data_IF_671566564414
#
_entry.id   IF_671566564414
#
_cell.length_a   1.000
_cell.length_b   1.000
_cell.length_c   1.000
_cell.angle_alpha   90.00
_cell.angle_beta   90.00
_cell.angle_gamma   90.00
#
_symmetry.space_group_name_H-M   'P 1'
#
loop_
_entity.id
_entity.type
_entity.pdbx_description
1 polymer ?
#
# COMPACT_ATOMS: atom_id res chain seq x y z
N UNK A 1 5.26 3.42 14.89
CA UNK A 1 6.38 4.45 14.01
C UNK A 1 6.08 5.65 15.16
N UNK A 2 4.91 6.04 16.06
CA UNK A 2 5.12 6.92 17.05
C UNK A 2 4.49 8.43 16.76
N UNK A 3 4.71 8.32 15.22
CA UNK A 3 3.88 9.62 14.39
C UNK A 3 2.59 10.53 14.51
N UNK A 4 2.11 8.97 15.05
CA UNK A 4 0.54 9.26 14.58
C UNK A 4 -0.10 8.21 15.88
N UNK A 5 -1.25 8.57 16.41
CA UNK A 5 -1.85 8.70 17.73
C UNK A 5 -1.90 7.08 17.81
N UNK A 6 -1.86 6.42 18.58
CA UNK A 6 -1.32 6.90 20.36
C UNK A 6 0.30 7.82 20.46
N UNK A 7 0.88 7.75 19.74
CA UNK A 7 2.35 8.63 19.97
C UNK A 7 3.49 7.41 20.02
N UNK A 8 2.64 6.23 20.29
CA UNK A 8 3.63 4.74 20.85
C UNK A 8 4.85 4.77 19.78
N UNK A 9 5.74 4.79 20.05
CA UNK A 9 7.14 3.86 19.63
C UNK A 9 7.24 2.34 20.06
N UNK A 10 6.61 1.32 19.55
CA UNK A 10 6.60 0.23 19.74
C UNK A 10 7.53 -0.48 18.58
N UNK A 11 8.32 -1.42 19.12
CA UNK A 11 9.43 -1.82 18.78
C UNK A 11 8.63 -2.92 17.48
N UNK A 12 9.91 -3.09 16.44
CA UNK A 12 9.32 -3.52 15.21
C UNK A 12 8.34 -5.12 14.94
N UNK A 13 9.02 -5.79 16.57
CA UNK A 13 8.30 -6.82 16.36
C UNK A 13 6.69 -6.99 16.85
N UNK A 14 6.76 -5.92 17.52
CA UNK A 14 5.06 -5.29 18.42
C UNK A 14 4.24 -5.00 17.20
N UNK A 15 5.29 -4.01 16.46
CA UNK A 15 4.41 -3.58 14.79
C UNK A 15 3.92 -4.34 14.05
N UNK A 16 4.88 -5.19 13.39
CA UNK A 16 4.21 -6.24 12.48
C UNK A 16 3.35 -7.63 13.05
N UNK A 17 3.54 -7.79 14.74
CA UNK A 17 2.47 -8.74 15.33
C UNK A 17 1.47 -7.90 15.22
N UNK A 18 0.92 -6.56 15.51
CA UNK A 18 -0.18 -5.84 15.18
C UNK A 18 -0.69 -5.69 13.93
N UNK A 19 0.17 -5.45 12.54
CA UNK A 19 -0.41 -5.32 11.63
C UNK A 19 -0.73 -6.70 11.20
N UNK A 20 -0.05 -7.78 11.49
CA UNK A 20 -0.84 -9.22 11.55
C UNK A 20 -1.72 -9.46 11.72
N UNK A 21 -2.27 -9.14 12.86
CA UNK A 21 -3.24 -8.79 13.84
C UNK A 21 -4.80 -7.92 13.42
N UNK A 22 -4.12 -7.15 12.60
CA UNK A 22 -5.07 -6.13 11.96
C UNK A 22 -5.65 -6.61 10.50
N UNK A 23 -4.56 -7.33 9.91
CA UNK A 23 -5.48 -8.48 8.61
C UNK A 23 -5.94 -9.31 9.05
N UNK A 24 -5.87 -10.15 10.62
CA UNK A 24 -6.83 -11.18 10.91
C UNK A 24 -8.46 -10.70 11.17
N UNK A 25 -8.51 -9.35 11.49
CA UNK A 25 -9.68 -8.78 11.69
C UNK A 25 -10.59 -8.18 10.49
N UNK A 26 -9.74 -7.86 9.85
CA UNK A 26 -10.23 -7.81 8.59
C UNK A 26 -10.61 -9.49 8.19
N UNK A 27 -10.00 -10.37 7.92
CA UNK A 27 -10.56 -11.61 8.07
C UNK A 27 -12.05 -12.04 8.39
N UNK A 28 -12.18 -11.54 9.54
CA UNK A 28 -13.10 -11.91 10.43
C UNK A 28 -14.10 -11.24 9.96
N UNK A 29 -13.84 -9.66 9.71
CA UNK A 29 -15.16 -8.52 9.60
C UNK A 29 -15.54 -9.09 7.74
N UNK A 30 -14.84 -9.75 7.52
CA UNK A 30 -15.58 -10.27 5.90
C UNK A 30 -16.51 -11.57 6.25
N UNK A 31 -15.43 -12.43 6.83
CA UNK A 31 -16.75 -13.88 7.54
C UNK A 31 -17.94 -12.99 8.27
N UNK A 32 -18.04 -11.86 9.12
CA UNK A 32 -19.27 -12.10 9.82
C UNK A 32 -20.16 -10.91 8.93
N UNK A 33 -19.71 -10.04 8.05
CA UNK A 33 -20.66 -9.66 7.05
C UNK A 33 -20.93 -10.49 6.11
N UNK A 34 -20.36 -11.68 5.16
CA UNK A 34 -20.76 -12.36 4.60
C UNK A 34 -21.93 -13.67 4.87
N UNK A 35 -21.73 -13.96 6.46
CA UNK A 35 -22.64 -14.51 7.16
C UNK A 35 -23.81 -13.86 7.81
N UNK A 36 -23.85 -12.49 7.95
CA UNK A 36 -25.24 -11.77 8.92
C UNK A 36 -25.75 -10.61 7.66
N UNK A 37 -25.01 -10.24 6.71
CA UNK A 37 -25.10 -9.50 5.99
C UNK A 37 -26.60 -9.85 5.54
N UNK A 38 -27.88 -8.43 5.56
CA UNK A 38 -29.53 -8.50 5.36
C UNK A 38 -29.22 -8.45 3.55
N UNK A 39 -28.46 -7.42 2.83
CA UNK A 39 -28.35 -7.38 1.64
C UNK A 39 -27.14 -7.89 0.81
N UNK A 40 -27.26 -7.65 -0.35
CA UNK A 40 -25.92 -7.68 -1.20
C UNK A 40 -25.06 -6.78 -0.77
N UNK A 41 -23.94 -7.52 -0.12
CA UNK A 41 -22.67 -6.45 -0.19
C UNK A 41 -21.47 -6.64 -1.39
N UNK A 42 -21.15 -5.62 -1.30
CA UNK A 42 -19.84 -5.52 -1.62
C UNK A 42 -18.70 -5.29 -0.77
N UNK A 43 -18.07 -5.95 -0.53
CA UNK A 43 -16.72 -6.27 0.54
C UNK A 43 -15.64 -5.77 0.22
N UNK A 44 -14.64 -4.75 0.48
CA UNK A 44 -13.28 -4.51 0.14
C UNK A 44 -12.37 -4.24 1.42
N UNK A 45 -10.88 -4.36 0.76
CA UNK A 45 -9.90 -4.33 1.65
C UNK A 45 -9.74 -2.09 1.22
N UNK A 46 -9.59 -1.45 2.28
CA UNK A 46 -8.72 0.09 1.65
C UNK A 46 -7.44 0.40 2.47
N UNK A 47 -6.65 -0.11 1.98
CA UNK A 47 -5.20 0.30 2.41
C UNK A 47 -5.00 1.75 2.08
N UNK A 48 -3.19 2.08 2.75
CA UNK A 48 -3.22 3.62 2.47
C UNK A 48 -1.78 3.36 1.64
N UNK A 49 -0.93 3.83 0.71
CA UNK A 49 -0.03 3.43 0.74
C UNK A 49 0.82 4.89 -0.41
N UNK A 50 1.74 5.31 -0.16
CA UNK A 50 2.15 6.37 -1.41
C UNK A 50 2.59 5.49 -2.90
N UNK A 51 2.20 6.17 -3.88
CA UNK A 51 1.52 5.57 -5.37
C UNK A 51 3.31 5.76 -5.97
N UNK A 52 3.27 5.30 -7.17
CA UNK A 52 4.66 5.26 -7.95
C UNK A 52 4.18 5.62 -9.44
N UNK A 53 4.64 6.73 -9.97
CA UNK A 53 4.08 6.71 -11.31
C UNK A 53 5.45 6.49 -12.08
N UNK A 54 5.59 6.74 -13.77
CA UNK A 54 6.61 6.89 -14.62
C UNK A 54 7.41 8.37 -14.63
N UNK A 55 8.25 8.23 -14.98
CA UNK A 55 9.12 9.36 -15.50
C UNK A 55 9.12 9.95 -16.55
N UNK A 56 8.67 8.90 -17.23
CA UNK A 56 8.00 8.87 -18.97
C UNK A 56 7.21 7.86 -19.49
N UNK A 57 6.63 7.76 -20.66
CA UNK A 57 5.74 7.02 -21.00
C UNK A 57 6.27 5.90 -21.69
N UNK A 58 7.97 6.05 -21.41
CA UNK A 58 8.37 4.37 -21.70
C UNK A 58 8.32 2.80 -21.22
N UNK A 59 8.28 1.87 -21.82
CA UNK A 59 8.25 0.67 -21.45
C UNK A 59 9.19 -0.02 -19.94
N UNK A 60 10.52 1.17 -20.16
CA UNK A 60 11.58 0.88 -19.23
C UNK A 60 11.14 1.55 -18.12
N UNK A 61 11.05 2.89 -17.92
CA UNK A 61 10.20 3.57 -16.68
C UNK A 61 8.84 3.44 -16.65
N UNK A 62 8.13 2.81 -16.99
CA UNK A 62 6.89 1.84 -16.58
C UNK A 62 6.96 0.78 -15.77
N UNK A 63 7.79 -0.22 -16.22
CA UNK A 63 8.15 -1.39 -15.53
C UNK A 63 8.86 -0.92 -14.30
N UNK A 64 9.68 0.18 -13.77
CA UNK A 64 10.47 0.62 -12.92
C UNK A 64 9.71 1.32 -11.72
N UNK A 65 8.34 1.79 -12.23
CA UNK A 65 7.53 2.45 -11.41
C UNK A 65 7.22 1.35 -10.52
N UNK A 66 6.32 0.18 -11.66
CA UNK A 66 5.48 -0.68 -10.90
C UNK A 66 6.47 -2.11 -10.49
N UNK A 67 7.74 -1.71 -10.49
CA UNK A 67 8.59 -2.51 -9.44
C UNK A 67 8.55 -1.97 -8.34
N UNK A 68 9.09 -0.58 -8.34
CA UNK A 68 8.84 0.28 -7.36
C UNK A 68 7.71 0.28 -6.53
N UNK A 69 6.24 0.07 -7.06
CA UNK A 69 5.90 0.50 -6.03
C UNK A 69 5.36 -0.85 -5.51
N UNK A 70 5.25 -1.88 -6.08
CA UNK A 70 5.91 -3.44 -5.00
C UNK A 70 6.51 -3.99 -4.53
N UNK A 71 7.64 -3.60 -4.54
CA UNK A 71 9.20 -3.66 -3.80
C UNK A 71 9.17 -2.96 -2.45
N UNK A 72 10.05 -4.22 -1.50
CA UNK A 72 9.45 -4.06 -0.17
C UNK A 72 11.14 -3.12 0.20
N UNK A 73 11.06 -2.39 1.20
CA UNK A 73 12.06 -1.56 1.61
C UNK A 73 13.16 -2.00 2.20
N UNK A 74 14.44 -1.78 2.18
CA UNK A 74 15.40 -2.73 3.02
C UNK A 74 15.41 -2.01 4.11
N UNK A 75 15.29 -1.05 4.66
CA UNK A 75 15.39 -0.65 6.11
C UNK A 75 13.66 -1.13 6.61
N UNK A 76 13.59 -2.09 7.67
CA UNK A 76 12.28 -2.49 8.31
C UNK A 76 11.40 -1.76 9.15
N UNK A 77 12.16 -0.33 8.88
CA UNK A 77 11.34 0.86 9.89
C UNK A 77 10.64 1.27 8.57
N UNK A 78 10.67 1.22 7.43
CA UNK A 78 9.77 1.87 5.98
C UNK A 78 8.78 1.11 5.74
N UNK A 79 8.18 0.10 6.18
CA UNK A 79 7.35 -1.37 5.38
C UNK A 79 6.14 -0.70 5.75
N UNK A 80 6.25 0.11 6.43
CA UNK A 80 4.12 0.78 6.80
C UNK A 80 3.17 1.05 5.62
N UNK A 81 4.08 2.19 4.90
CA UNK A 81 3.32 1.99 3.65
C UNK A 81 3.58 1.24 2.44
N UNK A 82 4.16 0.06 2.55
CA UNK A 82 4.45 -0.78 1.35
C UNK A 82 2.90 -1.56 0.40
N UNK A 83 3.20 -1.11 -0.24
CA UNK A 83 1.79 -2.05 -0.60
C UNK A 83 1.67 -3.46 -0.66
N UNK A 84 2.43 -4.18 -1.17
CA UNK A 84 2.55 -5.45 -1.29
C UNK A 84 2.72 -6.25 -0.35
N UNK A 85 3.14 -5.90 1.35
CA UNK A 85 3.48 -5.97 2.20
C UNK A 85 1.57 -6.09 3.06
N UNK A 86 0.93 -5.19 2.90
CA UNK A 86 -0.57 -5.22 3.32
C UNK A 86 -1.54 -6.36 2.14
N UNK A 87 -1.29 -6.26 0.93
CA UNK A 87 -2.24 -6.22 0.13
C UNK A 87 -2.36 -7.66 -0.70
N UNK A 88 -0.49 -8.52 -0.37
CA UNK A 88 -0.51 -9.87 -1.40
C UNK A 88 -1.27 -10.23 0.00
N UNK A 89 -0.92 -10.74 1.50
CA UNK A 89 -1.89 -11.49 1.90
C UNK A 89 -2.92 -11.68 1.99
N UNK A 90 -3.75 -10.45 1.38
CA UNK A 90 -5.75 -10.40 0.89
C UNK A 90 -5.77 -11.23 -0.07
N UNK A 91 -4.89 -10.86 -1.11
CA UNK A 91 -5.58 -10.87 -2.16
C UNK A 91 -4.91 -12.45 -3.05
N UNK A 92 -3.93 -12.74 -2.20
CA UNK A 92 -2.79 -14.06 -2.55
C UNK A 92 -2.64 -15.02 -1.74
N UNK A 93 -3.34 -14.59 -0.65
CA UNK A 93 -2.99 -15.60 0.81
C UNK A 93 -2.02 -15.84 1.03
N UNK A 94 -0.74 -14.76 1.09
CA UNK A 94 0.88 -15.20 1.20
C UNK A 94 1.61 -13.51 1.54
N UNK A 95 2.02 -13.79 2.66
CA UNK A 95 2.95 -12.15 2.35
C UNK A 95 3.90 -12.43 0.96
N UNK A 96 4.64 -11.10 0.81
CA UNK A 96 5.88 -11.58 0.01
C UNK A 96 6.75 -12.12 0.07
N UNK A 97 7.63 -12.98 -0.40
CA UNK A 97 8.69 -13.78 0.19
C UNK A 97 9.83 -13.03 0.41
N UNK A 98 9.98 -11.92 -0.69
CA UNK A 98 11.13 -10.84 -0.31
C UNK A 98 11.23 -10.22 1.45
N UNK A 99 10.24 -10.53 1.64
CA UNK A 99 9.88 -9.31 2.73
C UNK A 99 9.68 -10.54 4.13
N UNK A 100 9.49 -11.82 3.59
CA UNK A 100 9.34 -12.96 4.61
C UNK A 100 11.10 -12.95 5.32
N UNK A 101 11.87 -12.83 4.00
CA UNK A 101 13.30 -12.98 4.47
C UNK A 101 13.96 -11.43 4.82
N UNK A 102 13.55 -10.62 4.56
CA UNK A 102 14.01 -9.24 4.79
C UNK A 102 13.75 -8.99 6.37
N UNK A 103 12.34 -9.36 6.82
CA UNK A 103 12.06 -9.17 8.10
C UNK A 103 12.46 -10.12 8.97
N UNK A 104 12.66 -11.61 8.91
CA UNK A 104 12.01 -12.64 9.61
C UNK A 104 12.45 -12.62 11.45
N UNK A 105 13.14 -11.77 11.91
CA UNK A 105 13.75 -12.15 13.22
C UNK A 105 12.21 -10.94 13.70
N UNK A 106 11.56 -10.29 12.99
CA UNK A 106 10.82 -9.35 13.91
C UNK A 106 9.49 -10.29 13.75
N UNK A 107 9.28 -10.86 12.67
CA UNK A 107 7.83 -11.40 11.89
C UNK A 107 7.23 -12.25 13.33
N UNK A 108 5.66 -12.09 13.43
CA UNK A 108 4.43 -13.11 14.42
C UNK A 108 4.67 -14.50 13.98
N UNK A 109 4.43 -15.62 15.13
CA UNK A 109 4.17 -16.49 14.04
C UNK A 109 2.91 -16.69 13.15
N UNK A 110 3.21 -16.94 11.44
CA UNK A 110 1.98 -16.84 10.99
C UNK A 110 1.87 -18.55 10.74
N UNK A 111 1.18 -18.84 10.72
CA UNK A 111 0.21 -19.72 10.32
C UNK A 111 -0.58 -19.90 9.06
N UNK A 112 -0.98 -21.41 8.47
CA UNK A 112 -2.12 -21.32 7.10
C UNK A 112 -3.26 -21.02 7.54
N UNK A 113 -3.84 -21.05 8.68
CA UNK A 113 -4.98 -20.85 9.32
C UNK A 113 -5.30 -19.40 9.37
N UNK A 114 -3.60 -18.81 9.58
CA UNK A 114 -4.23 -17.14 9.73
C UNK A 114 -4.33 -16.76 8.23
N UNK A 115 -3.29 -17.39 7.06
CA UNK A 115 -3.53 -16.94 6.19
C UNK A 115 -4.65 -17.57 5.27
N UNK A 116 -5.29 -18.18 5.45
CA UNK A 116 -6.33 -18.40 5.18
C UNK A 116 -7.93 -17.88 5.67
N UNK A 117 -7.78 -16.92 6.89
CA UNK A 117 -8.66 -16.12 7.55
C UNK A 117 -8.35 -14.61 7.13
N UNK A 118 -6.75 -14.60 6.45
CA UNK A 118 -6.67 -13.05 6.27
C UNK A 118 -7.20 -13.43 4.53
N UNK A 119 -7.40 -14.16 4.08
CA UNK A 119 -7.68 -14.21 2.18
C UNK A 119 -8.98 -14.67 2.02
N UNK A 120 -9.53 -14.56 2.75
CA UNK A 120 -11.45 -14.64 2.63
C UNK A 120 -11.27 -13.50 1.15
N UNK A 121 -12.39 -14.44 0.78
CA UNK A 121 -12.82 -13.00 -0.59
C UNK A 121 -13.23 -11.72 -0.30
N UNK A 122 -13.34 -10.84 -1.46
CA UNK A 122 -13.08 -9.47 -1.44
C UNK A 122 -13.52 -9.20 -2.83
N UNK A 123 -14.84 -8.08 -3.07
CA UNK A 123 -14.91 -8.08 -4.21
C UNK A 123 -14.51 -6.69 -4.46
N UNK A 124 -14.17 -5.55 -3.91
CA UNK A 124 -12.94 -4.59 -4.51
C UNK A 124 -12.22 -4.20 -3.75
N UNK A 125 -11.20 -3.71 -4.68
CA UNK A 125 -9.90 -3.20 -3.85
C UNK A 125 -10.04 -1.20 -3.64
N UNK A 126 -10.05 -0.86 -2.64
CA UNK A 126 -10.41 0.32 -1.94
C UNK A 126 -8.57 0.54 -1.68
N UNK A 127 -8.47 2.07 -2.04
CA UNK A 127 -6.77 2.70 -1.76
C UNK A 127 -6.92 4.01 -1.58
N UNK A 128 -6.51 4.82 -0.36
CA UNK A 128 -6.43 6.13 -0.18
C UNK A 128 -5.08 6.69 -1.31
N UNK A 129 -5.52 7.28 -2.05
CA UNK A 129 -4.46 8.19 -3.13
C UNK A 129 -4.34 9.09 -2.58
N UNK A 130 -3.29 10.09 -2.07
CA UNK A 130 -2.65 11.30 -2.36
C UNK A 130 -1.70 12.02 -2.97
N UNK A 131 -0.80 11.19 -3.33
CA UNK A 131 0.22 12.08 -3.62
C UNK A 131 0.57 10.37 -4.33
N UNK A 132 2.20 10.40 -4.63
CA UNK A 132 2.81 9.34 -5.17
C UNK A 132 5.00 10.07 -5.50
N UNK A 133 5.39 9.05 -5.55
CA UNK A 133 6.81 8.75 -6.34
C UNK A 133 7.22 9.00 -8.10
N UNK A 134 8.02 9.86 -8.21
CA UNK A 134 8.25 9.80 -9.64
C UNK A 134 9.30 8.92 -9.88
N UNK A 135 9.49 7.69 -10.79
CA UNK A 135 10.12 6.89 -10.95
C UNK A 135 10.87 6.68 -12.41
N UNK A 136 12.05 6.84 -12.38
CA UNK A 136 12.45 6.37 -14.00
C UNK A 136 13.19 4.91 -13.81
N UNK A 137 13.64 4.35 -15.02
CA UNK A 137 14.82 3.30 -15.21
C UNK A 137 15.97 4.03 -14.58
N UNK A 138 17.00 3.68 -13.96
CA UNK A 138 18.81 3.76 -13.56
C UNK A 138 18.98 2.98 -14.50
N UNK A 139 20.71 3.94 -14.86
CA UNK A 139 21.49 3.45 -15.78
C UNK A 139 22.05 1.96 -15.27
N UNK A 140 21.78 1.47 -14.47
CA UNK A 140 22.32 0.25 -13.65
C UNK A 140 21.30 -0.97 -13.53
N UNK A 141 20.08 -0.61 -14.11
CA UNK A 141 18.73 -1.19 -14.75
C UNK A 141 18.13 -1.30 -13.45
N UNK A 142 17.95 -0.72 -12.12
CA UNK A 142 17.28 -0.27 -11.01
C UNK A 142 16.17 0.60 -11.18
N UNK A 143 14.99 0.60 -10.51
CA UNK A 143 14.18 1.65 -10.18
C UNK A 143 14.91 2.73 -9.25
N UNK A 144 14.74 3.84 -10.05
CA UNK A 144 15.27 5.41 -9.21
C UNK A 144 14.44 6.19 -8.63
N UNK A 145 14.19 6.92 -7.67
CA UNK A 145 13.18 7.96 -8.05
C UNK A 145 13.78 9.35 -8.11
N UNK A 146 12.86 9.98 -8.80
CA UNK A 146 13.50 10.94 -9.46
C UNK A 146 13.32 12.26 -8.20
N UNK A 147 14.24 12.55 -8.43
CA UNK A 147 14.14 13.92 -7.25
C UNK A 147 13.26 14.94 -7.71
N UNK A 148 12.36 15.93 -6.49
CA UNK A 148 11.72 16.64 -7.04
C UNK A 148 12.44 18.39 -6.99
N UNK A 149 12.32 19.16 -8.47
CA UNK A 149 13.10 20.10 -7.78
C UNK A 149 12.03 21.37 -6.76
N UNK A 150 13.68 22.05 -6.80
CA UNK A 150 13.13 23.39 -6.18
C UNK A 150 11.96 24.16 -6.61
N UNK A 151 10.40 24.21 -5.51
CA UNK A 151 9.38 25.32 -5.74
C UNK A 151 8.76 23.72 -5.95
N UNK A 152 8.96 22.56 -6.45
CA UNK A 152 7.51 21.70 -6.35
C UNK A 152 6.29 21.77 -6.25
N UNK A 153 5.07 21.87 -6.92
CA UNK A 153 4.39 22.62 -6.01
C UNK A 153 3.76 21.29 -4.99
N UNK A 154 3.18 21.44 -4.08
CA UNK A 154 2.72 21.12 -2.75
C UNK A 154 1.13 21.69 -2.13
N UNK A 155 0.93 21.15 -1.45
CA UNK A 155 -0.55 21.64 -0.46
C UNK A 155 0.10 21.98 0.78
N UNK A 156 -0.95 22.56 1.37
CA UNK A 156 -0.81 23.20 2.48
C UNK A 156 0.10 22.55 3.85
N UNK A 157 0.34 21.50 3.48
CA UNK A 157 0.62 20.72 4.79
C UNK A 157 1.85 19.50 4.11
N UNK A 158 3.05 20.53 3.11
CA UNK A 158 3.88 20.21 2.49
C UNK A 158 3.78 18.80 1.76
N UNK A 159 2.56 18.48 1.61
CA UNK A 159 2.28 16.64 0.48
C UNK A 159 2.88 17.41 -0.77
N UNK A 160 3.15 16.28 -1.82
CA UNK A 160 3.61 17.13 -3.36
C UNK A 160 2.51 16.99 -4.35
N UNK A 161 1.77 17.52 -5.20
CA UNK A 161 1.41 17.45 -5.72
C UNK A 161 1.64 16.63 -7.00
N UNK A 162 0.80 15.70 -7.30
CA UNK A 162 1.36 14.37 -8.44
C UNK A 162 0.02 13.64 -8.70
N UNK A 163 -0.54 14.32 -9.38
CA UNK A 163 -1.69 14.02 -10.20
C UNK A 163 -1.85 12.68 -10.89
N UNK A 164 -0.41 12.34 -11.09
CA UNK A 164 -0.07 11.30 -12.36
C UNK A 164 0.06 9.70 -11.61
N UNK A 165 0.20 9.86 -10.17
CA UNK A 165 -0.35 8.47 -9.12
C UNK A 165 -1.89 8.24 -9.54
N UNK A 166 -2.54 9.49 -9.74
CA UNK A 166 -4.37 8.83 -9.97
C UNK A 166 -4.09 8.18 -11.06
N UNK A 167 -3.62 8.05 -12.15
CA UNK A 167 -3.73 7.19 -13.13
C UNK A 167 -2.47 5.69 -13.32
N UNK A 168 -1.86 5.98 -12.53
CA UNK A 168 -0.68 4.89 -12.47
C UNK A 168 -0.97 3.90 -11.61
N UNK A 169 -0.64 4.33 -10.40
CA UNK A 169 -0.86 3.49 -9.41
C UNK A 169 -2.61 2.58 -9.43
N UNK A 170 -3.66 3.12 -9.84
CA UNK A 170 -5.03 2.16 -9.62
C UNK A 170 -4.70 1.22 -11.03
N UNK A 171 -4.14 1.57 -12.04
CA UNK A 171 -3.91 0.46 -13.10
C UNK A 171 -2.43 -0.45 -12.77
N UNK A 172 -1.41 -0.28 -11.86
CA UNK A 172 -0.56 -0.98 -11.50
C UNK A 172 -1.70 -2.24 -10.38
N UNK A 173 -2.09 -1.84 -9.17
CA UNK A 173 -3.04 -2.53 -8.46
C UNK A 173 -3.74 -3.11 -9.30
N UNK A 174 -4.27 -2.77 -10.33
CA UNK A 174 -5.67 -3.37 -11.35
C UNK A 174 -4.82 -4.83 -11.65
N UNK A 175 -3.45 -4.41 -13.03
CA UNK A 175 -2.85 -5.40 -13.50
C UNK A 175 -2.16 -6.65 -12.13
N UNK A 176 -1.91 -6.02 -11.35
CA UNK A 176 -1.22 -6.92 -10.23
C UNK A 176 -2.22 -7.79 -9.83
N UNK A 177 -3.38 -7.13 -8.86
CA UNK A 177 -4.75 -7.71 -7.88
C UNK A 177 -5.71 -8.12 -8.99
N UNK A 178 -6.18 -7.71 -10.14
CA UNK A 178 -7.33 -8.30 -10.91
C UNK A 178 -8.29 -7.99 -10.36
N UNK A 179 -8.56 -7.20 -8.78
CA UNK A 179 -9.97 -6.66 -8.66
C UNK A 179 -10.40 -5.20 -8.66
N UNK A 180 -11.79 -4.51 -9.04
CA UNK A 180 -12.31 -4.04 -8.87
C UNK A 180 -11.51 -2.46 -8.25
N UNK A 181 -10.89 -1.41 -8.70
CA UNK A 181 -10.41 -0.53 -7.48
C UNK A 181 -11.34 0.64 -7.48
N UNK A 182 -11.16 1.29 -6.34
CA UNK A 182 -11.95 2.45 -5.51
C UNK A 182 -11.35 3.20 -5.07
N UNK A 183 -11.37 4.31 -5.57
CA UNK A 183 -10.53 5.70 -4.47
C UNK A 183 -10.73 5.95 -3.86
N UNK A 184 -10.88 5.32 -2.39
CA UNK A 184 -11.34 5.15 -1.34
C UNK A 184 -11.19 6.27 -0.66
N UNK A 185 -10.04 7.45 -0.59
CA UNK A 185 -9.75 8.75 -0.11
C UNK A 185 -8.18 9.48 -1.45
N UNK A 186 -8.78 10.52 -1.25
CA UNK A 186 -8.09 11.61 -2.17
C UNK A 186 -8.50 12.82 -1.78
N UNK A 187 -7.40 13.98 -2.40
CA UNK A 187 -8.08 15.28 -1.59
C UNK A 187 -6.41 15.61 -1.47
N UNK A 188 -7.03 17.10 -0.93
CA UNK A 188 -5.75 17.44 -1.00
C UNK A 188 -5.71 19.22 0.15
N UNK A 189 -5.21 19.35 1.16
CA UNK A 189 -5.25 20.73 1.53
C UNK A 189 -4.49 21.75 1.19
N UNK A 190 -5.41 22.97 1.65
CA UNK A 190 -5.33 24.32 1.23
C UNK A 190 -5.49 25.36 2.59
N UNK A 191 -4.77 26.27 1.96
CA UNK A 191 -4.60 27.60 2.60
C UNK A 191 -6.43 28.23 2.58
N UNK A 192 -7.39 27.71 3.28
CA UNK A 192 -8.72 28.33 3.03
C UNK A 192 -8.93 29.49 3.46
N UNK A 193 -8.69 30.67 2.88
CA UNK A 193 -8.93 31.81 3.67
C UNK A 193 -10.69 32.44 3.17
N UNK A 194 -11.12 32.61 4.70
CA UNK A 194 -12.64 33.49 4.06
C UNK A 194 -12.65 34.78 3.99
#
# INVERSE_FOLDING_TARGET
>A
TGEHAPGVQAPLRDTFEMAHNALKAHGKAVQMLRAYGKQKLSIGFAPTASMCYPETESAEDIEAARKALFSLPDDPHNWTWNVSWWSDPVFFGKYPEEGLQKYEKYLPKITDDDMKLISEPIDIYGQNIYNGQCIRMGKDGHPEYVRRYEGFPKTAIDWPVTPECLNWGPRFLYERYKTPIYITENGMSCHDVV
#
